data_IF_609376107177
#
_entry.id   IF_609376107177
#
_cell.length_a   1.000
_cell.length_b   1.000
_cell.length_c   1.000
_cell.angle_alpha   90.00
_cell.angle_beta   90.00
_cell.angle_gamma   90.00
#
_symmetry.space_group_name_H-M   'P 1'
#
loop_
_entity.id
_entity.type
_entity.pdbx_description
1 polymer ?
#
# COMPACT_ATOMS: atom_id res chain seq x y z
N UNK A 1 58.20 -35.04 -0.33
CA UNK A 1 57.34 -34.40 0.44
C UNK A 1 56.83 -33.47 -0.47
N UNK A 2 55.63 -34.15 -0.95
CA UNK A 2 54.93 -33.29 -2.24
C UNK A 2 53.59 -32.12 -1.30
N UNK A 3 54.03 -30.96 -0.85
CA UNK A 3 52.61 -30.35 -0.48
C UNK A 3 51.74 -30.14 -1.35
N UNK A 4 50.34 -30.90 -0.95
CA UNK A 4 48.71 -30.47 -1.45
C UNK A 4 48.47 -29.20 -0.93
N UNK A 5 48.54 -28.00 -2.34
CA UNK A 5 47.57 -26.87 -2.13
C UNK A 5 46.35 -26.96 -2.20
N UNK A 6 45.69 -27.23 -1.16
CA UNK A 6 44.24 -26.98 -1.27
C UNK A 6 43.53 -25.54 -1.89
N UNK A 7 42.94 -25.71 -3.02
CA UNK A 7 42.45 -24.06 -3.28
C UNK A 7 41.00 -24.35 -3.18
N UNK A 8 40.57 -23.43 -2.01
CA UNK A 8 39.28 -23.25 -1.67
C UNK A 8 38.86 -22.10 -1.88
N UNK A 9 37.50 -22.52 -3.00
CA UNK A 9 36.95 -21.99 -4.25
C UNK A 9 35.48 -21.04 -2.91
N UNK A 10 35.61 -19.67 -2.81
CA UNK A 10 35.06 -19.06 -2.86
C UNK A 10 33.85 -18.60 -3.44
N UNK A 11 32.40 -19.36 -3.44
CA UNK A 11 31.79 -18.48 -4.36
C UNK A 11 31.01 -17.92 -3.52
N UNK A 12 31.72 -16.36 -4.25
CA UNK A 12 30.49 -15.87 -3.70
C UNK A 12 28.96 -15.11 -4.86
N UNK A 13 28.29 -15.54 -3.78
CA UNK A 13 26.83 -14.98 -3.96
C UNK A 13 26.41 -14.03 -4.21
N UNK A 14 26.73 -13.43 -5.45
CA UNK A 14 26.20 -11.79 -6.00
C UNK A 14 24.56 -12.03 -5.43
N UNK A 15 23.87 -11.47 -4.36
CA UNK A 15 22.69 -11.35 -4.94
C UNK A 15 22.29 -10.29 -5.77
N UNK A 16 21.57 -10.24 -7.26
CA UNK A 16 21.15 -9.47 -7.62
C UNK A 16 20.13 -9.26 -7.33
N UNK A 17 20.04 -8.47 -5.87
CA UNK A 17 18.80 -7.59 -5.79
C UNK A 17 17.56 -7.12 -7.02
N UNK A 18 17.33 -8.16 -7.58
CA UNK A 18 15.91 -7.64 -8.02
C UNK A 18 15.08 -6.61 -7.32
N UNK A 19 14.93 -5.76 -7.11
CA UNK A 19 14.18 -4.71 -7.16
C UNK A 19 12.45 -4.82 -7.51
N UNK A 20 11.73 -5.19 -6.41
CA UNK A 20 10.37 -4.82 -6.36
C UNK A 20 9.66 -6.22 -5.13
N UNK A 21 10.19 -5.80 -4.02
CA UNK A 21 9.18 -6.13 -3.12
C UNK A 21 7.69 -5.76 -3.07
N UNK A 22 7.12 -6.36 -4.20
CA UNK A 22 5.72 -6.11 -4.78
C UNK A 22 5.03 -5.91 -2.84
N UNK A 23 4.34 -5.20 -2.73
CA UNK A 23 3.75 -5.04 -1.26
C UNK A 23 2.64 -6.22 -1.38
N UNK A 24 2.35 -7.03 -0.48
CA UNK A 24 1.62 -8.08 -0.49
C UNK A 24 0.66 -7.81 0.46
N UNK A 25 -0.73 -7.10 0.25
CA UNK A 25 -2.15 -6.99 0.67
C UNK A 25 -2.21 -8.70 1.48
N UNK A 26 -2.59 -8.16 2.54
CA UNK A 26 -3.19 -9.54 3.69
C UNK A 26 -5.02 -9.19 3.77
N UNK A 27 -5.12 -9.96 2.88
CA UNK A 27 -6.66 -10.01 3.48
C UNK A 27 -7.51 -9.83 2.11
N UNK A 28 -9.22 -10.46 2.23
CA UNK A 28 -10.26 -10.41 1.53
C UNK A 28 -10.40 -8.81 1.06
N UNK A 29 -11.87 -8.94 0.17
CA UNK A 29 -11.98 -7.35 -0.97
C UNK A 29 -13.13 -6.18 0.03
N UNK A 30 -13.30 -6.65 1.16
CA UNK A 30 -13.91 -5.71 2.44
C UNK A 30 -13.29 -4.54 3.08
N UNK A 31 -12.63 -3.17 1.86
CA UNK A 31 -11.93 -2.74 2.43
C UNK A 31 -12.70 -0.99 2.53
N UNK A 32 -13.54 -1.22 2.93
CA UNK A 32 -15.04 -0.11 2.82
C UNK A 32 -14.17 0.97 3.45
N UNK A 33 -14.29 2.22 3.29
CA UNK A 33 -13.98 3.53 3.96
C UNK A 33 -15.15 3.96 4.21
N UNK A 34 -15.35 4.50 5.43
CA UNK A 34 -16.50 5.33 5.89
C UNK A 34 -15.93 7.01 6.48
N UNK A 35 -17.00 7.88 5.91
CA UNK A 35 -16.70 9.03 6.71
C UNK A 35 -17.19 9.67 8.29
N UNK A 36 -16.57 9.99 9.15
CA UNK A 36 -16.76 10.20 10.19
C UNK A 36 -16.48 11.50 11.05
N UNK A 37 -17.33 12.85 11.12
CA UNK A 37 -16.59 14.01 11.65
C UNK A 37 -15.30 14.51 10.27
N UNK A 38 -15.76 14.15 9.14
CA UNK A 38 -14.31 14.71 8.42
C UNK A 38 -13.59 13.87 8.14
N UNK A 39 -13.41 13.04 9.03
CA UNK A 39 -12.31 11.96 9.16
C UNK A 39 -12.60 10.50 8.36
N UNK A 40 -11.77 9.93 8.00
CA UNK A 40 -12.10 8.56 7.37
C UNK A 40 -11.41 7.50 8.24
N UNK A 41 -12.58 6.75 8.17
CA UNK A 41 -12.50 5.06 9.05
C UNK A 41 -12.51 3.83 8.19
N UNK A 42 -11.86 3.01 8.20
CA UNK A 42 -12.41 1.50 7.87
C UNK A 42 -12.89 0.92 8.61
N UNK A 43 -14.24 0.23 8.24
CA UNK A 43 -14.92 -0.80 9.04
C UNK A 43 -14.28 -2.04 8.96
N UNK A 44 -13.18 -2.53 10.24
CA UNK A 44 -12.98 -3.85 10.04
C UNK A 44 -13.84 -5.15 10.54
N UNK A 45 -14.31 -5.91 9.58
CA UNK A 45 -15.15 -6.72 9.94
C UNK A 45 -14.66 -7.93 10.15
N UNK A 46 -13.55 -8.52 9.35
CA UNK A 46 -12.86 -9.80 9.96
C UNK A 46 -11.27 -8.97 10.79
N UNK A 47 -11.00 -10.03 11.46
CA UNK A 47 -9.87 -9.50 12.01
C UNK A 47 -8.78 -9.46 10.94
N UNK A 48 -7.44 -8.34 11.13
CA UNK A 48 -6.83 -8.02 10.20
C UNK A 48 -5.46 -8.02 10.91
N UNK A 49 -4.33 -8.71 9.70
CA UNK A 49 -2.66 -8.24 10.56
C UNK A 49 -2.40 -6.82 10.57
N UNK A 50 -1.17 -6.40 11.41
CA UNK A 50 -0.92 -5.45 11.30
C UNK A 50 0.46 -5.43 11.12
N UNK A 51 0.67 -4.39 10.23
CA UNK A 51 2.27 -4.43 9.46
C UNK A 51 2.44 -3.06 10.08
N UNK A 52 4.61 -3.15 9.57
CA UNK A 52 4.69 -1.92 10.15
C UNK A 52 5.12 -1.18 9.01
N UNK A 53 4.79 -1.72 7.60
CA UNK A 53 4.89 -1.15 5.89
C UNK A 53 4.10 -2.37 4.86
N UNK A 54 3.63 -1.52 4.01
CA UNK A 54 3.20 -2.46 3.04
C UNK A 54 4.14 -3.02 2.35
N UNK A 55 5.73 -2.74 2.05
CA UNK A 55 6.51 -3.51 1.59
C UNK A 55 6.81 -4.03 2.18
N UNK A 56 6.75 -4.42 3.26
CA UNK A 56 7.12 -5.52 4.61
C UNK A 56 5.78 -6.14 4.80
N UNK A 57 5.82 -7.81 4.92
CA UNK A 57 4.54 -8.57 4.75
C UNK A 57 4.74 -8.77 6.45
N UNK A 58 5.98 -8.81 7.36
CA UNK A 58 6.22 -9.54 8.73
C UNK A 58 4.96 -9.18 9.50
N UNK A 59 4.28 -9.90 9.77
CA UNK A 59 2.83 -9.59 10.73
C UNK A 59 3.64 -9.25 12.32
N UNK A 60 3.11 -7.94 12.50
CA UNK A 60 3.39 -7.54 13.59
C UNK A 60 2.13 -7.46 15.09
N UNK A 61 1.61 -7.91 14.65
CA UNK A 61 -0.02 -7.64 15.91
C UNK A 61 -1.30 -8.07 14.81
N UNK A 62 -2.58 -8.17 15.84
CA UNK A 62 -3.85 -7.85 15.08
C UNK A 62 -4.57 -6.64 15.25
N UNK A 63 -5.74 -6.35 14.44
CA UNK A 63 -6.91 -5.71 15.02
C UNK A 63 -7.82 -6.75 14.81
N UNK A 64 -8.67 -6.48 16.17
CA UNK A 64 -10.20 -7.10 16.35
C UNK A 64 -11.26 -7.32 15.46
N UNK A 65 -12.18 -7.90 14.74
CA UNK A 65 -13.15 -7.71 14.09
C UNK A 65 -14.38 -6.93 14.95
N UNK A 66 -15.26 -6.14 14.05
CA UNK A 66 -16.22 -4.95 14.27
C UNK A 66 -15.48 -4.28 14.99
N UNK A 67 -14.93 -3.18 14.90
CA UNK A 67 -14.30 -1.65 14.73
C UNK A 67 -14.30 -0.98 13.81
N UNK A 68 -14.07 0.66 14.29
CA UNK A 68 -13.93 1.14 12.82
C UNK A 68 -12.45 2.07 13.39
N UNK A 69 -11.65 2.04 12.49
CA UNK A 69 -10.39 2.18 12.89
C UNK A 69 -10.06 3.65 12.07
N UNK A 70 -9.44 4.39 12.85
CA UNK A 70 -9.06 6.29 11.93
C UNK A 70 -7.51 5.46 11.09
N UNK A 71 -8.30 6.11 9.81
CA UNK A 71 -6.77 6.15 8.51
C UNK A 71 -6.28 6.93 8.16
N UNK A 72 -5.16 7.06 8.37
CA UNK A 72 -4.25 8.71 8.32
C UNK A 72 -4.03 8.85 7.09
N UNK A 73 -3.64 7.57 6.01
CA UNK A 73 -3.50 7.96 4.67
C UNK A 73 -3.41 6.13 4.22
N UNK A 74 -3.61 6.36 2.89
CA UNK A 74 -4.08 4.82 1.98
C UNK A 74 -2.85 4.75 0.97
N UNK A 75 -2.41 3.95 0.26
CA UNK A 75 -1.83 3.45 -0.71
C UNK A 75 -2.62 2.43 -1.12
N UNK A 76 -2.62 2.61 -2.59
CA UNK A 76 -3.45 1.71 -3.55
C UNK A 76 -3.03 1.54 -4.63
N UNK A 77 -2.56 0.38 -4.90
CA UNK A 77 -1.82 -0.58 -6.34
C UNK A 77 -2.70 -0.69 -7.14
N UNK A 78 -2.64 0.11 -8.83
CA UNK A 78 -3.48 -0.14 -9.71
C UNK A 78 -2.93 -0.99 -10.78
N UNK A 79 -3.66 -1.01 -12.01
CA UNK A 79 -3.01 -1.35 -13.02
C UNK A 79 -2.94 -0.15 -13.72
N UNK A 80 -1.34 0.04 -14.82
CA UNK A 80 -1.65 1.20 -15.85
C UNK A 80 -0.79 0.79 -17.08
N UNK A 81 -0.62 1.21 -17.88
CA UNK A 81 -0.39 1.19 -19.45
C UNK A 81 1.65 1.21 -18.79
N UNK A 82 1.91 1.36 -17.41
CA UNK A 82 3.25 1.08 -17.65
C UNK A 82 3.42 0.16 -16.49
N UNK A 83 2.58 -0.82 -16.35
CA UNK A 83 2.61 -1.91 -15.57
C UNK A 83 1.84 -1.52 -14.10
N UNK A 84 1.88 -2.74 -13.32
CA UNK A 84 1.25 -2.29 -11.92
C UNK A 84 1.96 -1.16 -11.18
N UNK A 85 1.12 0.23 -10.72
CA UNK A 85 1.88 1.27 -9.71
C UNK A 85 0.75 1.52 -8.63
N UNK A 86 1.56 2.45 -7.89
CA UNK A 86 1.46 2.77 -6.28
C UNK A 86 0.16 4.22 -6.51
N UNK A 87 -1.10 4.12 -6.26
CA UNK A 87 -1.21 5.74 -5.60
C UNK A 87 -1.61 6.28 -4.20
N UNK A 88 -1.09 6.99 -3.69
CA UNK A 88 -1.30 7.74 -2.72
C UNK A 88 -2.28 8.40 -2.52
N UNK A 89 -3.09 8.28 -1.60
CA UNK A 89 -4.27 8.76 -0.59
C UNK A 89 -3.95 9.68 0.69
N UNK A 90 -4.00 11.28 0.38
CA UNK A 90 -3.81 11.64 2.02
C UNK A 90 -5.33 11.92 2.47
N UNK A 91 -6.32 11.50 3.38
CA UNK A 91 -7.03 12.34 4.13
C UNK A 91 -7.10 13.51 4.28
N UNK A 92 -7.80 14.97 3.59
CA UNK A 92 -7.45 15.97 3.52
C UNK A 92 -7.58 16.24 5.21
N UNK A 93 -6.96 16.94 6.20
CA UNK A 93 -7.48 17.37 7.39
C UNK A 93 -7.57 18.98 6.76
N UNK A 94 -9.08 19.43 6.25
CA UNK A 94 -10.09 19.71 6.20
C UNK A 94 -10.19 21.34 4.89
N UNK A 95 -11.19 21.33 4.45
CA UNK A 95 -11.47 22.19 3.51
C UNK A 95 -11.48 21.99 1.95
N UNK A 96 -10.42 20.98 1.16
CA UNK A 96 -10.72 20.93 -0.08
C UNK A 96 -11.40 19.73 -0.36
N UNK A 97 -12.35 20.16 -1.43
CA UNK A 97 -13.30 19.56 -2.03
C UNK A 97 -12.24 18.40 -2.89
N UNK A 98 -11.63 17.10 -2.15
CA UNK A 98 -11.11 16.29 -2.51
C UNK A 98 -11.87 14.95 -2.68
N UNK A 99 -12.63 14.22 -3.74
CA UNK A 99 -13.60 13.47 -3.46
C UNK A 99 -13.27 12.30 -2.44
N UNK A 100 -13.59 12.27 -0.75
CA UNK A 100 -12.96 11.50 0.02
C UNK A 100 -12.67 10.14 -0.13
N UNK A 101 -11.84 9.28 0.03
CA UNK A 101 -11.48 7.96 -0.55
C UNK A 101 -12.62 7.47 -0.17
N UNK A 102 -13.77 7.86 0.47
CA UNK A 102 -15.19 6.56 0.41
C UNK A 102 -15.50 6.73 -1.20
N UNK A 103 -15.43 8.02 -1.69
CA UNK A 103 -16.45 8.10 -2.66
C UNK A 103 -15.88 7.87 -4.13
N UNK A 104 -14.18 7.62 -3.82
CA UNK A 104 -13.32 7.22 -5.13
C UNK A 104 -13.04 5.91 -5.05
N UNK A 105 -13.13 5.14 -4.01
CA UNK A 105 -13.31 3.36 -3.98
C UNK A 105 -14.04 2.77 -3.67
N UNK A 106 -14.52 2.24 -4.67
CA UNK A 106 -15.39 1.10 -4.68
C UNK A 106 -14.73 -0.13 -4.24
N UNK A 107 -14.88 -0.78 -3.01
CA UNK A 107 -13.84 -1.76 -3.04
C UNK A 107 -14.16 -3.59 -3.54
N UNK A 108 -16.33 -3.12 -3.66
CA UNK A 108 -17.03 -4.11 -3.58
C UNK A 108 -16.83 -4.39 -5.55
N UNK A 109 -16.35 -3.48 -6.20
CA UNK A 109 -16.06 -3.73 -7.68
C UNK A 109 -14.13 -4.00 -8.12
N UNK A 110 -13.11 -3.39 -6.71
CA UNK A 110 -12.05 -3.18 -7.45
C UNK A 110 -11.88 -2.37 -8.10
N UNK A 111 -12.73 -0.75 -8.21
CA UNK A 111 -12.67 0.23 -8.78
C UNK A 111 -12.05 1.20 -8.18
N UNK A 112 -11.36 2.39 -8.76
CA UNK A 112 -10.82 3.61 -7.88
C UNK A 112 -11.42 4.58 -9.13
N UNK A 113 -11.76 5.48 -8.73
CA UNK A 113 -12.23 6.67 -9.43
C UNK A 113 -11.33 8.26 -9.47
N UNK A 114 -10.16 8.20 -10.06
CA UNK A 114 -9.55 8.77 -10.35
C UNK A 114 -9.69 10.17 -10.52
N UNK A 115 -9.85 11.34 -9.71
CA UNK A 115 -10.89 12.94 -10.14
C UNK A 115 -9.86 13.87 -10.57
N UNK A 116 -8.15 13.53 -9.97
CA UNK A 116 -7.23 14.83 -10.86
C UNK A 116 -6.36 14.35 -10.95
N UNK A 117 -4.71 14.66 -11.83
CA UNK A 117 -3.82 14.01 -11.87
C UNK A 117 -2.99 13.73 -10.09
N UNK A 118 -3.29 12.23 -10.54
CA UNK A 118 -2.32 11.85 -9.46
C UNK A 118 -0.80 11.06 -9.63
N UNK A 119 0.36 11.50 -8.97
CA UNK A 119 1.60 11.16 -8.86
C UNK A 119 1.47 9.35 -8.88
N UNK A 120 2.10 8.60 -9.74
CA UNK A 120 2.20 6.86 -9.55
C UNK A 120 3.77 6.70 -9.36
N UNK A 121 3.73 5.88 -8.31
CA UNK A 121 5.02 5.13 -7.22
C UNK A 121 5.58 4.11 -7.89
N UNK A 122 5.97 3.35 -7.48
CA UNK A 122 6.85 2.07 -7.71
C UNK A 122 6.62 1.06 -6.48
N UNK A 123 6.40 1.85 -5.46
CA UNK A 123 6.05 1.55 -3.94
C UNK A 123 5.52 1.38 -3.41
N UNK A 124 5.07 0.77 -2.70
CA UNK A 124 3.87 1.87 -1.13
C UNK A 124 3.83 2.53 -0.31
N UNK A 125 5.19 2.55 0.13
CA UNK A 125 6.19 3.62 0.86
C UNK A 125 6.91 4.34 0.41
N UNK A 126 7.94 3.94 -0.12
CA UNK A 126 9.06 5.19 -0.45
C UNK A 126 9.02 6.86 -0.78
N UNK A 127 8.94 7.74 -0.50
CA UNK A 127 8.87 8.78 -0.71
C UNK A 127 9.54 9.64 -1.97
N UNK A 128 10.56 8.61 -2.83
CA UNK A 128 10.62 9.31 -4.14
C UNK A 128 10.02 9.17 -5.14
N UNK A 129 9.52 10.82 -5.79
CA UNK A 129 9.42 10.27 -6.87
C UNK A 129 10.64 10.28 -7.88
N UNK A 130 10.74 8.68 -8.99
CA UNK A 130 11.22 8.59 -9.25
C UNK A 130 12.55 9.98 -10.14
N UNK A 131 13.02 11.03 -9.98
CA UNK A 131 13.44 11.73 -10.98
C UNK A 131 12.49 12.81 -11.00
N UNK A 132 12.88 13.93 -11.77
CA UNK A 132 12.40 15.60 -12.20
C UNK A 132 11.15 15.42 -12.27
N UNK A 133 10.42 14.45 -13.39
CA UNK A 133 8.93 14.24 -13.68
C UNK A 133 8.64 12.63 -13.37
N UNK A 134 7.55 12.47 -12.19
CA UNK A 134 7.03 11.17 -12.04
C UNK A 134 5.87 11.00 -12.94
N UNK A 135 5.57 10.03 -12.98
CA UNK A 135 4.53 9.18 -13.93
C UNK A 135 3.47 9.40 -12.92
N UNK A 136 2.62 10.01 -13.91
CA UNK A 136 0.81 10.53 -13.71
C UNK A 136 -0.48 9.90 -13.84
N UNK A 137 -1.25 9.97 -12.89
CA UNK A 137 -2.75 9.17 -14.08
C UNK A 137 -3.63 10.13 -14.07
N UNK A 138 -4.11 10.55 -14.97
CA UNK A 138 -5.37 11.33 -14.89
C UNK A 138 -6.55 10.99 -14.55
N UNK A 139 -7.57 11.65 -14.63
CA UNK A 139 -8.98 11.81 -14.26
C UNK A 139 -9.31 10.54 -14.84
N UNK A 140 -9.45 9.31 -14.29
CA UNK A 140 -10.22 8.08 -15.00
C UNK A 140 -10.56 6.77 -13.88
N UNK A 141 -11.49 6.24 -14.20
CA UNK A 141 -11.74 5.00 -13.34
C UNK A 141 -10.41 3.93 -13.71
N UNK A 142 -10.06 3.49 -12.52
CA UNK A 142 -8.52 2.44 -12.73
C UNK A 142 -8.92 0.96 -11.91
N UNK A 143 -8.55 0.46 -12.59
CA UNK A 143 -9.05 -1.38 -11.62
C UNK A 143 -7.71 -1.28 -10.27
N UNK A 144 -8.51 -1.66 -9.14
CA UNK A 144 -7.49 -2.11 -8.23
C UNK A 144 -7.17 -2.76 -7.44
N UNK A 145 -5.78 -3.85 -7.40
CA UNK A 145 -5.03 -4.73 -7.33
C UNK A 145 -5.03 -4.79 -5.48
N UNK A 146 -5.03 -4.17 -5.03
CA UNK A 146 -4.36 -3.92 -3.67
C UNK A 146 -4.40 -2.43 -3.09
N UNK A 147 -4.85 -2.90 -1.41
CA UNK A 147 -5.25 -1.04 -0.92
C UNK A 147 -4.67 -1.58 0.15
N UNK A 148 -3.89 -0.58 0.76
CA UNK A 148 -3.48 -0.26 2.05
C UNK A 148 -3.51 0.73 2.75
N UNK A 149 -4.20 0.63 4.23
CA UNK A 149 -4.26 1.60 4.69
C UNK A 149 -3.54 1.62 6.36
N UNK A 150 -3.02 2.98 6.54
CA UNK A 150 -2.51 3.36 7.70
C UNK A 150 -2.88 4.11 8.33
N UNK A 151 -3.33 3.17 10.04
CA UNK A 151 -3.86 3.28 10.62
C UNK A 151 -3.90 3.63 12.32
N UNK A 152 -4.15 4.59 13.07
CA UNK A 152 -3.93 4.33 14.39
C UNK A 152 -4.16 3.15 15.43
N UNK A 153 -2.92 2.57 15.79
CA UNK A 153 -2.93 1.54 16.77
C UNK A 153 -2.38 2.42 18.27
N UNK A 154 -2.35 1.31 19.44
CA UNK A 154 -1.49 1.90 20.39
C UNK A 154 -0.41 1.39 20.50
N UNK A 155 -0.13 0.57 19.39
CA UNK A 155 1.47 0.46 18.82
C UNK A 155 2.17 1.77 17.67
N UNK A 156 1.47 2.91 17.72
CA UNK A 156 1.50 3.72 16.91
C UNK A 156 0.93 3.43 15.81
N UNK A 157 1.38 4.20 14.34
CA UNK A 157 0.42 3.69 13.47
C UNK A 157 0.90 2.47 12.97
N UNK A 158 0.69 1.83 12.10
CA UNK A 158 0.24 0.48 11.59
C UNK A 158 -0.34 0.37 10.10
N UNK A 159 0.01 -0.52 9.77
CA UNK A 159 -1.04 -1.06 8.06
C UNK A 159 -1.79 -1.71 8.65
N UNK A 160 -2.33 -2.02 7.62
CA UNK A 160 -3.68 -3.23 6.90
C UNK A 160 -3.54 -3.18 5.58
N UNK A 161 -4.01 -4.30 5.15
CA UNK A 161 -3.89 -4.98 3.45
C UNK A 161 -5.09 -5.15 3.65
N UNK A 162 -5.61 -5.03 1.93
CA UNK A 162 -6.63 -5.50 1.57
C UNK A 162 -5.83 -5.92 -0.04
N UNK A 163 -6.69 -7.55 -0.85
CA UNK A 163 -6.33 -7.88 -1.92
C UNK A 163 -8.07 -7.54 -2.29
N UNK A 164 -7.91 -6.85 -3.38
CA UNK A 164 -9.27 -6.71 -4.45
C UNK A 164 -9.60 -7.99 -5.37
#
# INVERSE_FOLDING_TARGET
MKKLIAATFMAVLAFVSFDTSSAMAAGNSHADIIQKNGASYNTIKVTKSLHNSPDNPTVVNYVSPVQDVHVRQASIKIDTWLGERWLRYHPLIYGGVHDSLHHALDAGQADLYVTERMILYKTAWQNEALGPFPDTVTPQTVNVKQVWYEIDTWLGPKWIGYNM
#
